data_IF_722556040328
#
_entry.id   IF_722556040328
#
_cell.length_a   1.000
_cell.length_b   1.000
_cell.length_c   1.000
_cell.angle_alpha   90.00
_cell.angle_beta   90.00
_cell.angle_gamma   90.00
#
_symmetry.space_group_name_H-M   'P 1'
#
loop_
_entity.id
_entity.type
_entity.pdbx_description
1 polymer ?
#
# COMPACT_ATOMS: atom_id res chain seq x y z
N UNK A 1 -49.63 -45.24 1.28
CA UNK A 1 -48.41 -44.60 2.10
C UNK A 1 -47.33 -43.86 1.03
N UNK A 2 -47.25 -42.96 0.58
CA UNK A 2 -46.39 -41.99 0.20
C UNK A 2 -45.55 -41.42 0.70
N UNK A 3 -44.26 -42.17 0.34
CA UNK A 3 -43.26 -41.54 1.01
C UNK A 3 -42.41 -40.44 -0.12
N UNK A 4 -42.78 -39.36 0.50
CA UNK A 4 -42.41 -37.65 -0.05
C UNK A 4 -40.54 -37.68 0.00
N UNK A 5 -39.98 -38.03 -1.04
CA UNK A 5 -38.20 -38.00 -1.19
C UNK A 5 -37.99 -36.16 -1.38
N UNK A 6 -37.59 -35.84 -0.37
CA UNK A 6 -37.21 -34.23 -0.29
C UNK A 6 -35.37 -34.39 -0.89
N UNK A 7 -35.46 -33.58 -1.88
CA UNK A 7 -34.68 -33.84 -2.95
C UNK A 7 -33.40 -32.15 -2.50
N UNK A 8 -32.92 -32.67 -1.21
CA UNK A 8 -32.26 -31.49 -0.89
C UNK A 8 -31.23 -30.96 -2.22
N UNK A 9 -31.41 -29.85 -3.11
CA UNK A 9 -30.77 -29.57 -3.58
C UNK A 9 -29.98 -28.34 -2.81
N UNK A 10 -28.96 -29.37 -2.59
CA UNK A 10 -27.06 -28.17 -2.26
C UNK A 10 -26.78 -27.44 -3.11
N UNK A 11 -27.48 -26.27 -3.12
CA UNK A 11 -26.25 -25.13 -3.76
C UNK A 11 -25.21 -25.07 -3.21
N UNK A 12 -24.35 -25.51 -3.91
CA UNK A 12 -22.86 -25.25 -3.56
C UNK A 12 -22.40 -24.32 -4.41
N UNK A 13 -22.24 -23.02 -3.25
CA UNK A 13 -22.04 -22.13 -3.36
C UNK A 13 -20.67 -22.18 -4.16
N UNK A 14 -19.87 -22.72 -5.20
CA UNK A 14 -18.42 -22.47 -5.60
C UNK A 14 -18.29 -20.79 -4.99
N UNK A 15 -17.30 -20.88 -4.14
CA UNK A 15 -16.32 -19.86 -3.98
C UNK A 15 -15.26 -19.73 -4.94
N UNK A 16 -15.74 -18.84 -5.65
CA UNK A 16 -14.71 -18.37 -6.99
C UNK A 16 -13.45 -17.35 -6.03
N UNK A 17 -12.44 -18.44 -6.53
CA UNK A 17 -10.98 -17.95 -5.68
C UNK A 17 -10.33 -17.32 -6.93
N UNK A 18 -9.48 -16.38 -6.67
CA UNK A 18 -8.38 -15.73 -7.64
C UNK A 18 -7.94 -16.92 -8.30
N UNK A 19 -8.02 -17.02 -9.70
CA UNK A 19 -7.37 -18.03 -10.73
C UNK A 19 -6.08 -17.95 -11.06
N UNK A 20 -5.82 -18.77 -11.69
CA UNK A 20 -4.05 -18.39 -12.11
C UNK A 20 -4.13 -17.85 -13.39
N UNK A 21 -3.51 -16.67 -13.86
CA UNK A 21 -3.92 -15.81 -14.66
C UNK A 21 -3.01 -16.02 -15.93
N UNK A 22 -2.10 -17.29 -15.68
CA UNK A 22 -1.51 -17.85 -17.02
C UNK A 22 -2.30 -18.77 -17.38
N UNK A 23 -3.57 -19.40 -16.63
CA UNK A 23 -4.46 -20.42 -17.27
C UNK A 23 -5.42 -19.70 -18.69
N UNK A 24 -5.41 -18.68 -18.71
CA UNK A 24 -6.33 -18.05 -19.96
C UNK A 24 -5.29 -17.11 -20.52
N UNK A 25 -5.66 -16.46 -21.71
CA UNK A 25 -5.40 -15.84 -22.91
C UNK A 25 -5.38 -14.67 -22.33
N UNK A 26 -3.81 -13.73 -22.17
CA UNK A 26 -3.59 -12.84 -21.47
C UNK A 26 -2.58 -12.40 -22.50
N UNK A 27 -3.18 -10.65 -22.61
CA UNK A 27 -2.65 -9.75 -23.06
C UNK A 27 -1.93 -8.77 -22.28
N UNK A 28 -0.71 -9.24 -21.85
CA UNK A 28 0.85 -8.83 -21.39
C UNK A 28 0.56 -7.54 -21.13
N UNK A 29 0.69 -6.66 -22.43
CA UNK A 29 0.80 -4.97 -22.63
C UNK A 29 0.05 -4.45 -21.21
N UNK A 30 0.72 -3.66 -20.96
CA UNK A 30 0.28 -2.26 -19.79
C UNK A 30 0.89 -1.50 -19.88
N UNK A 31 0.95 -0.06 -18.78
CA UNK A 31 1.69 1.08 -18.38
C UNK A 31 1.10 1.21 -16.58
N UNK A 32 2.58 2.07 -16.58
CA UNK A 32 2.11 2.87 -14.77
C UNK A 32 1.61 4.13 -15.36
N UNK A 33 0.38 4.43 -14.33
CA UNK A 33 -0.12 5.74 -14.46
C UNK A 33 -0.23 6.53 -12.39
N UNK A 34 0.20 7.09 -12.46
CA UNK A 34 0.04 7.96 -11.38
C UNK A 34 -1.05 8.63 -11.01
N UNK A 35 -1.97 8.96 -11.89
CA UNK A 35 -3.65 9.82 -11.52
C UNK A 35 -4.39 8.74 -12.55
N UNK A 36 -5.58 8.42 -11.08
CA UNK A 36 -6.64 7.38 -11.92
C UNK A 36 -7.58 8.28 -13.54
N UNK A 37 -7.67 9.67 -13.59
CA UNK A 37 -7.56 10.31 -14.95
C UNK A 37 -7.14 9.68 -16.13
N UNK A 38 -5.74 9.31 -16.10
CA UNK A 38 -4.90 8.98 -17.04
C UNK A 38 -5.59 7.83 -17.89
N UNK A 39 -6.80 7.12 -16.85
CA UNK A 39 -6.99 5.65 -17.44
C UNK A 39 -7.65 5.57 -19.12
N UNK A 40 -7.99 6.69 -19.39
CA UNK A 40 -8.67 6.67 -20.75
C UNK A 40 -7.20 6.92 -22.01
N UNK A 41 -6.52 7.53 -21.46
CA UNK A 41 -5.33 7.41 -22.29
C UNK A 41 -4.74 5.75 -22.49
N UNK A 42 -4.33 5.54 -21.02
CA UNK A 42 -3.60 4.23 -20.58
C UNK A 42 -4.92 3.05 -21.86
N UNK A 43 -5.79 3.22 -22.20
CA UNK A 43 -6.77 2.17 -22.79
C UNK A 43 -5.96 2.00 -24.01
N UNK A 44 -6.17 3.66 -24.62
CA UNK A 44 -5.79 3.52 -26.05
C UNK A 44 -4.39 2.88 -26.45
N UNK A 45 -3.31 2.90 -25.00
CA UNK A 45 -2.35 2.23 -25.80
C UNK A 45 -2.11 0.70 -25.23
N UNK A 46 -2.75 0.42 -24.47
CA UNK A 46 -2.74 -0.82 -23.78
C UNK A 46 -3.49 -1.96 -24.79
N UNK A 47 -4.43 -1.64 -25.16
CA UNK A 47 -5.68 -2.09 -25.97
C UNK A 47 -5.39 -1.73 -27.40
N UNK A 48 -4.41 -1.31 -27.84
CA UNK A 48 -4.34 -0.85 -29.21
C UNK A 48 -3.95 -2.00 -30.34
N UNK A 49 -3.97 -2.43 -31.26
CA UNK A 49 -3.19 -3.24 -32.50
C UNK A 49 -3.74 -4.56 -32.50
N UNK A 50 -4.58 -4.71 -31.68
CA UNK A 50 -5.64 -5.92 -31.43
C UNK A 50 -5.98 -6.75 -30.10
N UNK A 51 -5.19 -5.38 -29.30
CA UNK A 51 -5.30 -5.99 -28.05
C UNK A 51 -6.29 -5.60 -27.08
N UNK A 52 -7.10 -6.66 -25.71
CA UNK A 52 -7.87 -6.27 -25.73
C UNK A 52 -7.46 -6.52 -23.68
N UNK A 53 -8.16 -5.81 -22.91
CA UNK A 53 -8.12 -6.30 -21.55
C UNK A 53 -6.56 -6.26 -20.85
N UNK A 54 -5.75 -5.41 -21.33
CA UNK A 54 -4.74 -4.85 -21.01
C UNK A 54 -4.51 -4.77 -19.56
N UNK A 55 -3.59 -4.51 -19.04
CA UNK A 55 -2.88 -3.97 -17.34
C UNK A 55 -2.50 -2.68 -17.49
N UNK A 56 -3.60 -1.75 -16.12
CA UNK A 56 -2.34 -0.60 -15.59
C UNK A 56 -2.27 -0.58 -14.18
N UNK A 57 -0.56 -0.01 -13.98
CA UNK A 57 -0.42 -0.25 -12.27
C UNK A 57 -0.96 1.42 -11.70
N UNK A 58 -1.08 1.45 -10.88
CA UNK A 58 -1.38 2.55 -10.08
C UNK A 58 -1.80 2.56 -8.85
N UNK A 59 -0.46 3.30 -8.03
CA UNK A 59 -0.74 3.69 -6.66
C UNK A 59 -1.94 3.78 -5.64
N UNK A 60 -2.10 3.29 -4.66
CA UNK A 60 -3.55 3.61 -3.63
C UNK A 60 -2.43 4.15 -2.68
N UNK A 61 -2.32 5.26 -2.02
CA UNK A 61 -1.96 5.85 -0.65
C UNK A 61 -2.86 5.97 0.34
N UNK A 62 -2.19 5.47 1.57
CA UNK A 62 -3.24 5.43 2.32
C UNK A 62 -4.08 6.54 3.29
N UNK A 63 -3.33 7.60 3.05
CA UNK A 63 -4.09 9.18 3.00
C UNK A 63 -4.95 9.30 1.47
N UNK A 64 -5.21 9.00 0.90
CA UNK A 64 -6.12 9.05 -0.33
C UNK A 64 -7.32 7.60 -0.08
N UNK A 65 -8.61 7.76 0.20
CA UNK A 65 -9.72 7.26 0.35
C UNK A 65 -10.54 7.80 -0.28
N UNK A 66 -10.76 8.69 -1.16
CA UNK A 66 -12.01 9.24 -1.80
C UNK A 66 -12.61 8.24 -2.48
N UNK A 67 -13.53 8.10 -1.79
CA UNK A 67 -14.61 6.85 -2.05
C UNK A 67 -15.12 7.08 -3.72
N UNK A 68 -15.39 8.40 -4.06
CA UNK A 68 -16.17 8.37 -5.61
C UNK A 68 -14.88 8.81 -6.03
N UNK A 69 -13.84 9.05 -6.63
CA UNK A 69 -12.84 9.00 -7.36
C UNK A 69 -12.09 7.76 -7.75
N UNK A 70 -12.02 6.54 -6.80
CA UNK A 70 -11.69 5.71 -7.23
C UNK A 70 -12.76 4.90 -7.56
N UNK A 71 -14.49 4.34 -6.98
CA UNK A 71 -15.21 4.03 -7.57
C UNK A 71 -15.15 4.58 -8.81
N UNK A 72 -14.89 5.61 -9.48
CA UNK A 72 -14.91 6.06 -11.24
C UNK A 72 -13.97 5.83 -11.93
N UNK A 73 -12.77 5.21 -10.91
CA UNK A 73 -11.35 4.93 -11.48
C UNK A 73 -12.05 3.21 -12.01
N UNK A 74 -12.54 2.65 -10.92
CA UNK A 74 -12.81 0.71 -11.62
C UNK A 74 -13.51 0.69 -11.85
N UNK A 75 -15.08 1.68 -12.36
CA UNK A 75 -16.24 2.07 -13.76
C UNK A 75 -15.35 1.46 -14.38
N UNK A 76 -14.17 2.95 -14.89
CA UNK A 76 -13.60 2.89 -16.11
C UNK A 76 -13.14 2.04 -16.81
N UNK A 77 -12.28 1.25 -15.62
CA UNK A 77 -11.45 0.05 -15.92
C UNK A 77 -12.43 -0.91 -16.62
N UNK A 78 -13.51 -1.64 -15.98
CA UNK A 78 -14.42 -1.99 -16.35
C UNK A 78 -14.58 -1.66 -17.90
N UNK A 79 -15.69 -0.50 -18.19
CA UNK A 79 -15.59 0.08 -19.25
C UNK A 79 -14.64 0.26 -20.35
N UNK A 80 -13.34 0.30 -20.24
CA UNK A 80 -11.76 0.24 -21.18
C UNK A 80 -11.81 -0.85 -21.23
N UNK A 81 -12.01 -2.32 -20.68
CA UNK A 81 -11.39 -3.33 -20.58
C UNK A 81 -9.71 -3.31 -20.32
N UNK A 82 -9.99 -2.82 -18.98
CA UNK A 82 -8.65 -2.61 -18.04
C UNK A 82 -8.39 -3.33 -16.79
N UNK A 83 -7.47 -4.39 -16.72
CA UNK A 83 -6.95 -5.03 -15.86
C UNK A 83 -6.00 -4.15 -14.53
N UNK A 84 -6.48 -3.55 -13.56
CA UNK A 84 -6.04 -2.62 -12.93
C UNK A 84 -5.02 -3.65 -12.07
N UNK A 85 -3.75 -3.26 -11.71
CA UNK A 85 -3.00 -3.88 -10.93
C UNK A 85 -2.49 -2.75 -9.67
N UNK A 86 -3.31 -2.96 -8.64
CA UNK A 86 -3.19 -1.52 -7.11
C UNK A 86 -2.05 -1.56 -6.57
N UNK A 87 -0.93 -1.01 -6.57
CA UNK A 87 -0.03 -0.89 -5.71
C UNK A 87 -0.39 -0.26 -4.40
N UNK A 88 -0.29 -0.67 -3.24
CA UNK A 88 -0.72 0.02 -2.42
C UNK A 88 0.53 0.69 -1.44
N UNK A 89 0.40 1.67 -1.02
CA UNK A 89 1.35 2.53 -0.27
C UNK A 89 0.93 3.22 0.83
N UNK A 90 2.01 3.77 1.72
CA UNK A 90 1.70 4.81 2.63
C UNK A 90 1.82 6.12 2.09
N UNK A 91 2.27 6.76 3.20
CA UNK A 91 2.51 8.29 2.55
C UNK A 91 4.18 8.86 2.67
N UNK A 92 4.59 9.79 2.12
CA UNK A 92 5.61 10.29 2.48
C UNK A 92 5.47 11.43 3.29
N UNK A 93 6.79 11.21 4.41
CA UNK A 93 7.02 12.17 5.68
C UNK A 93 8.09 12.42 5.32
N UNK A 94 8.97 13.58 4.59
CA UNK A 94 9.85 14.42 4.13
C UNK A 94 10.03 13.51 3.05
N UNK A 95 11.19 13.45 2.96
CA UNK A 95 11.94 12.34 1.75
C UNK A 95 11.82 10.28 2.33
N UNK A 96 10.71 10.00 3.22
CA UNK A 96 10.58 9.30 3.34
C UNK A 96 9.31 8.51 3.94
N UNK A 97 9.12 7.32 2.77
CA UNK A 97 7.56 7.14 3.57
C UNK A 97 7.39 6.06 4.57
N UNK A 98 6.30 5.97 5.22
CA UNK A 98 6.22 5.98 6.33
C UNK A 98 6.08 3.89 6.61
N UNK A 99 6.58 3.46 7.39
CA UNK A 99 6.78 1.48 7.50
C UNK A 99 5.20 1.74 7.41
N UNK A 100 5.10 0.89 6.70
CA UNK A 100 3.63 -0.13 6.67
C UNK A 100 3.63 -0.81 8.00
N UNK A 101 1.83 -1.20 8.35
CA UNK A 101 1.92 -1.54 9.58
C UNK A 101 0.09 -2.13 9.66
N UNK A 102 -0.18 -3.29 9.81
CA UNK A 102 -1.15 -4.53 10.15
C UNK A 102 -2.50 -3.90 10.25
N UNK A 103 -2.68 -2.24 10.85
CA UNK A 103 -3.16 -1.27 10.28
C UNK A 103 -3.31 -0.78 9.04
N UNK A 104 -3.05 -0.90 8.21
CA UNK A 104 -2.86 -0.21 7.36
C UNK A 104 -3.22 -0.99 6.35
N UNK A 105 -2.87 -2.13 5.98
CA UNK A 105 -3.28 -3.53 5.35
C UNK A 105 -4.61 -3.61 5.95
N UNK A 106 -5.57 -3.48 6.95
CA UNK A 106 -6.64 -3.79 7.27
C UNK A 106 -7.69 -2.82 6.49
N UNK A 107 -7.06 -1.40 6.49
CA UNK A 107 -7.46 -0.28 5.88
C UNK A 107 -7.67 -0.67 4.82
N UNK A 108 -6.56 -0.65 4.05
CA UNK A 108 -6.26 -1.20 2.47
C UNK A 108 -7.69 -2.33 2.14
N UNK A 109 -7.54 -3.52 3.22
CA UNK A 109 -8.22 -4.86 2.18
C UNK A 109 -9.64 -4.20 2.45
N UNK A 110 -10.19 -3.50 3.43
CA UNK A 110 -11.59 -3.29 4.00
C UNK A 110 -12.45 -2.08 2.51
N UNK A 111 -11.41 -1.20 1.99
CA UNK A 111 -11.61 -0.29 1.18
C UNK A 111 -11.32 -0.69 -0.15
N UNK A 112 -10.67 -1.64 -0.50
CA UNK A 112 -10.58 -2.07 -1.94
C UNK A 112 -11.53 -3.36 -2.40
N UNK A 113 -12.17 -4.16 -1.18
CA UNK A 113 -13.37 -5.22 -0.95
C UNK A 113 -14.56 -4.64 -1.56
N UNK A 114 -14.46 -3.01 -1.18
CA UNK A 114 -15.42 -2.17 -1.58
C UNK A 114 -15.63 -2.13 -3.24
N UNK A 115 -14.90 -1.92 -3.85
CA UNK A 115 -14.40 -1.57 -5.08
C UNK A 115 -15.08 -2.34 -6.44
N UNK A 116 -15.58 -1.97 -6.97
CA UNK A 116 -16.55 -3.11 -8.61
C UNK A 116 -15.36 -3.40 -9.02
N UNK A 117 -14.22 -3.95 -8.97
CA UNK A 117 -13.01 -4.41 -9.25
C UNK A 117 -14.21 -5.08 -11.32
N UNK A 118 -12.85 -4.40 -12.14
CA UNK A 118 -13.75 -5.42 -13.87
C UNK A 118 -13.30 -7.09 -13.87
N UNK A 119 -12.19 -7.43 -13.11
CA UNK A 119 -11.96 -8.76 -13.07
C UNK A 119 -12.02 -9.82 -11.72
N UNK A 120 -12.20 -10.72 -11.44
CA UNK A 120 -12.28 -11.92 -10.64
C UNK A 120 -11.01 -11.60 -9.48
N UNK A 121 -9.72 -11.58 -10.67
CA UNK A 121 -8.99 -11.44 -9.86
C UNK A 121 -8.63 -10.04 -9.54
N UNK A 122 -7.99 -9.61 -8.37
CA UNK A 122 -8.08 -8.24 -7.40
C UNK A 122 -6.31 -8.33 -7.40
N UNK A 123 -5.84 -7.66 -8.55
CA UNK A 123 -3.90 -7.68 -8.29
C UNK A 123 -3.97 -6.46 -7.27
N UNK A 124 -2.67 -6.99 -6.48
CA UNK A 124 -1.99 -6.49 -5.00
C UNK A 124 -1.15 -6.34 -4.86
N UNK A 125 0.10 -5.09 -5.18
CA UNK A 125 1.24 -5.16 -4.86
C UNK A 125 1.40 -4.34 -3.43
N UNK A 126 2.63 -5.32 -2.42
CA UNK A 126 2.13 -4.92 -1.37
C UNK A 126 3.30 -4.02 -1.16
N UNK A 127 2.75 -3.39 -1.34
CA UNK A 127 3.77 -1.48 -1.25
C UNK A 127 5.15 -1.88 -2.52
N UNK A 128 6.25 -0.59 -2.16
CA UNK A 128 7.06 -0.36 -3.11
C UNK A 128 8.67 -0.68 -2.64
N UNK A 129 9.35 -1.29 -3.58
CA UNK A 129 11.01 -1.03 -3.03
C UNK A 129 11.74 -1.36 -1.67
N UNK A 130 11.01 -2.12 -1.14
CA UNK A 130 11.53 -2.31 0.30
C UNK A 130 12.94 -2.58 0.62
N UNK A 131 13.71 -2.41 -0.41
CA UNK A 131 15.21 -2.49 -0.26
C UNK A 131 15.85 -1.12 -0.74
N UNK A 132 15.34 -0.16 -0.55
CA UNK A 132 15.77 1.07 -0.30
C UNK A 132 14.66 1.74 1.23
N UNK A 133 15.63 2.46 1.85
CA UNK A 133 15.29 2.99 3.28
C UNK A 133 14.50 3.96 3.04
N UNK A 134 14.10 4.80 2.05
CA UNK A 134 13.50 5.88 2.23
C UNK A 134 12.14 5.69 1.94
N UNK A 135 12.31 4.47 1.29
CA UNK A 135 10.46 3.53 0.89
C UNK A 135 10.24 2.70 1.95
N UNK A 136 11.02 2.77 3.37
CA UNK A 136 10.56 1.61 4.26
C UNK A 136 11.05 2.25 5.77
N UNK A 137 10.50 3.18 6.10
CA UNK A 137 10.50 3.81 7.12
C UNK A 137 11.91 4.43 7.43
N UNK A 138 12.71 4.39 6.67
CA UNK A 138 14.07 4.99 6.87
C UNK A 138 15.00 4.03 7.27
N UNK A 139 15.07 2.68 6.86
CA UNK A 139 15.24 1.23 7.50
C UNK A 139 14.92 0.70 6.41
N UNK A 140 16.28 -0.62 6.46
CA UNK A 140 16.52 -1.59 5.26
C UNK A 140 15.62 -2.65 6.32
N UNK A 141 14.76 -3.16 5.98
CA UNK A 141 13.96 -4.46 7.04
C UNK A 141 13.79 -5.54 6.31
N UNK A 142 14.17 -6.78 5.71
CA UNK A 142 13.81 -7.94 5.13
C UNK A 142 13.08 -8.71 6.20
N UNK A 143 13.08 -8.86 7.38
CA UNK A 143 12.41 -9.63 8.20
C UNK A 143 10.86 -8.94 8.52
N UNK A 144 10.78 -7.51 8.52
CA UNK A 144 9.91 -6.67 8.46
C UNK A 144 8.65 -7.03 7.46
N UNK A 145 9.67 -6.42 6.27
CA UNK A 145 8.46 -6.42 5.11
C UNK A 145 8.02 -8.15 5.26
N UNK A 146 9.11 -9.11 4.82
CA UNK A 146 8.80 -10.31 5.29
C UNK A 146 7.44 -10.68 6.06
N UNK A 147 7.66 -10.72 7.13
CA UNK A 147 5.93 -10.67 7.87
C UNK A 147 5.22 -10.13 7.70
N UNK A 148 5.13 -8.86 7.38
CA UNK A 148 4.02 -8.15 6.71
C UNK A 148 3.42 -8.57 5.51
N UNK A 149 4.08 -9.61 4.36
CA UNK A 149 3.41 -10.28 3.78
C UNK A 149 2.38 -11.20 3.93
N UNK A 150 2.83 -12.11 5.42
CA UNK A 150 2.10 -13.02 5.99
C UNK A 150 1.21 -12.58 6.25
N UNK A 151 0.72 -11.23 6.99
CA UNK A 151 -0.11 -10.68 7.59
C UNK A 151 -1.36 -10.26 6.51
N UNK A 152 -0.53 -9.90 5.53
CA UNK A 152 -1.28 -9.02 4.54
C UNK A 152 -2.15 -10.05 3.67
N UNK A 153 -1.69 -11.40 3.39
CA UNK A 153 -2.27 -12.90 2.83
C UNK A 153 -3.47 -13.32 4.10
N UNK A 154 -3.29 -13.21 5.25
CA UNK A 154 -4.33 -13.22 6.24
C UNK A 154 -5.38 -12.35 6.23
N UNK A 155 -5.24 -10.96 6.24
CA UNK A 155 -5.91 -10.16 6.04
C UNK A 155 -6.35 -9.54 4.87
N UNK A 156 -6.32 -10.07 3.86
CA UNK A 156 -6.78 -9.45 2.37
C UNK A 156 -7.83 -11.22 1.93
N UNK A 157 -7.00 -12.38 2.41
CA UNK A 157 -7.78 -13.25 1.96
C UNK A 157 -9.35 -13.66 2.73
N UNK A 158 -9.30 -13.20 4.48
CA UNK A 158 -10.43 -12.52 5.10
C UNK A 158 -11.58 -12.03 4.54
N UNK A 159 -10.73 -11.16 3.68
CA UNK A 159 -12.30 -10.69 2.80
C UNK A 159 -12.61 -10.25 1.72
N UNK A 160 -12.08 -11.61 0.54
CA UNK A 160 -11.95 -12.16 -0.61
C UNK A 160 -10.64 -13.00 -0.81
N UNK A 161 -11.42 -14.15 -1.09
CA UNK A 161 -10.27 -15.13 -2.03
C UNK A 161 -9.65 -14.79 -3.40
N UNK A 162 -10.69 -13.38 -3.43
CA UNK A 162 -10.16 -12.89 -5.21
C UNK A 162 -8.64 -11.76 -5.16
N UNK A 163 -8.93 -11.58 -4.02
CA UNK A 163 -7.62 -10.88 -3.83
C UNK A 163 -6.24 -11.30 -4.14
N UNK A 164 -5.58 -11.42 -5.38
CA UNK A 164 -4.05 -11.95 -5.77
C UNK A 164 -2.94 -11.43 -5.30
N UNK A 165 -2.50 -11.50 -4.15
CA UNK A 165 -1.37 -10.32 -3.72
C UNK A 165 0.04 -10.73 -4.34
N UNK A 166 0.61 -9.65 -4.54
CA UNK A 166 1.84 -9.22 -5.12
C UNK A 166 2.96 -9.03 -4.33
N UNK A 167 4.05 -9.32 -3.77
CA UNK A 167 5.27 -8.92 -3.26
C UNK A 167 5.73 -7.17 -4.02
N UNK A 168 6.11 -6.69 -2.95
CA UNK A 168 6.64 -5.66 -3.65
C UNK A 168 7.94 -5.83 -4.90
N UNK A 169 7.64 -5.12 -5.61
CA UNK A 169 8.87 -4.79 -7.01
C UNK A 169 10.23 -4.30 -5.92
N UNK A 170 11.11 -5.06 -6.10
CA UNK A 170 12.57 -4.46 -5.82
C UNK A 170 13.17 -4.20 -6.88
N UNK A 171 13.94 -2.83 -6.78
CA UNK A 171 15.10 -2.32 -7.65
C UNK A 171 16.14 -3.53 -7.80
N UNK A 172 16.07 -4.33 -8.85
CA UNK A 172 17.04 -5.14 -9.16
C UNK A 172 18.68 -5.01 -9.39
N UNK A 173 18.61 -3.23 -9.61
CA UNK A 173 19.61 -2.42 -10.29
C UNK A 173 20.41 -1.89 -8.67
N UNK A 174 20.19 -1.83 -7.23
CA UNK A 174 20.42 -1.66 -6.36
C UNK A 174 21.48 -2.07 -5.91
N UNK A 175 22.47 -1.36 -5.46
CA UNK A 175 23.69 -2.20 -4.74
C UNK A 175 23.23 -1.83 -3.55
N UNK A 176 24.23 -2.40 -3.09
CA UNK A 176 24.85 -2.58 -1.20
C UNK A 176 25.03 -1.28 -0.53
N UNK A 177 24.22 -0.54 -0.18
CA UNK A 177 24.41 0.90 0.32
C UNK A 177 23.73 0.88 1.72
N UNK A 178 24.24 2.28 2.73
CA UNK A 178 23.51 2.42 3.90
C UNK A 178 22.14 2.56 3.71
N UNK A 179 21.47 2.98 2.14
CA UNK A 179 20.23 3.24 1.77
C UNK A 179 19.58 2.31 1.07
N UNK A 180 20.16 1.41 0.41
CA UNK A 180 19.43 0.24 -0.06
C UNK A 180 20.33 -1.14 -0.39
N UNK A 181 19.96 -2.25 -0.62
CA UNK A 181 20.39 -3.44 -0.46
C UNK A 181 20.38 -4.03 -1.50
N UNK A 182 20.76 -4.43 -2.06
CA UNK A 182 21.00 -5.63 -3.44
C UNK A 182 19.63 -6.55 -3.34
N UNK A 183 18.87 -7.08 -4.30
CA UNK A 183 17.89 -7.54 -4.24
C UNK A 183 18.16 -8.96 -3.89
N UNK A 184 18.87 -9.11 -4.50
CA UNK A 184 19.13 -10.99 -4.27
C UNK A 184 19.47 -11.34 -2.45
N UNK A 185 20.29 -10.15 -2.40
CA UNK A 185 20.79 -10.81 -0.88
C UNK A 185 19.11 -10.17 0.19
N UNK A 186 19.06 -9.09 -0.68
CA UNK A 186 17.08 -9.01 0.30
C UNK A 186 16.12 -10.16 0.50
N UNK A 187 16.19 -10.81 -0.90
CA UNK A 187 15.76 -11.96 -0.97
C UNK A 187 15.96 -13.30 0.11
N UNK A 188 17.23 -13.42 0.01
CA UNK A 188 18.38 -13.86 0.41
C UNK A 188 17.93 -14.30 2.15
N UNK A 189 17.93 -13.28 2.86
CA UNK A 189 17.45 -12.28 4.31
C UNK A 189 15.99 -12.69 4.95
N UNK A 190 15.13 -12.63 3.88
CA UNK A 190 13.98 -12.89 3.76
C UNK A 190 13.55 -14.76 3.83
N UNK A 191 14.20 -15.20 3.02
CA UNK A 191 13.79 -16.54 3.05
C UNK A 191 14.88 -17.56 4.37
N UNK A 192 16.05 -16.52 4.97
CA UNK A 192 16.69 -17.12 6.06
C UNK A 192 16.08 -16.92 7.54
N UNK A 193 15.16 -15.78 7.61
CA UNK A 193 14.70 -14.73 8.81
C UNK A 193 12.94 -15.48 8.71
N UNK A 194 12.06 -15.72 7.49
CA UNK A 194 10.90 -15.39 7.68
C UNK A 194 10.78 -16.37 5.95
N UNK A 195 10.78 -17.29 6.17
CA UNK A 195 10.74 -18.42 4.70
C UNK A 195 9.30 -18.72 4.56
N UNK A 196 8.23 -18.79 5.33
CA UNK A 196 6.87 -18.55 5.10
C UNK A 196 6.42 -17.54 4.08
N UNK A 197 7.13 -16.41 3.76
CA UNK A 197 6.49 -15.03 3.24
C UNK A 197 6.50 -15.35 1.71
N UNK A 198 7.02 -16.58 0.92
CA UNK A 198 6.81 -16.92 -0.08
C UNK A 198 5.85 -17.84 -0.38
N UNK A 199 4.52 -17.96 0.29
CA UNK A 199 3.65 -19.27 0.49
C UNK A 199 2.30 -17.60 0.81
N UNK A 200 2.81 -16.86 1.29
CA UNK A 200 2.27 -15.57 1.74
C UNK A 200 1.54 -15.04 0.00
N UNK A 201 2.47 -15.04 -0.77
CA UNK A 201 2.15 -14.25 -2.21
C UNK A 201 1.64 -15.20 -3.27
N UNK A 202 0.85 -14.81 -4.08
CA UNK A 202 0.15 -15.62 -5.32
C UNK A 202 1.01 -15.36 -6.45
N UNK A 203 1.94 -14.05 -6.46
CA UNK A 203 2.95 -13.94 -7.35
C UNK A 203 3.85 -12.72 -7.09
N UNK A 204 4.49 -12.33 -8.14
CA UNK A 204 5.64 -11.47 -7.44
C UNK A 204 5.91 -10.24 -8.45
N UNK A 205 5.64 -9.15 -8.30
CA UNK A 205 5.99 -7.76 -8.64
C UNK A 205 7.51 -7.83 -8.80
N UNK A 206 8.27 -7.24 -9.91
CA UNK A 206 9.79 -6.67 -10.26
C UNK A 206 9.57 -5.39 -11.17
N UNK A 207 10.19 -4.97 -10.54
CA UNK A 207 11.56 -3.41 -10.95
C UNK A 207 12.59 -3.44 -11.79
N UNK A 208 12.56 -3.43 -12.87
CA UNK A 208 13.90 -3.79 -13.62
C UNK A 208 14.11 -2.49 -14.85
N UNK A 209 14.97 -1.33 -14.24
CA UNK A 209 15.39 -0.64 -15.00
C UNK A 209 16.63 -0.86 -15.48
N UNK A 210 16.81 -1.37 -17.03
CA UNK A 210 18.20 -1.73 -17.59
C UNK A 210 19.13 -0.61 -17.94
N UNK A 211 19.61 -0.42 -17.72
CA UNK A 211 21.36 0.31 -18.43
C UNK A 211 21.81 0.02 -19.61
N UNK A 212 21.49 -1.10 -20.11
CA UNK A 212 21.72 -1.75 -20.89
C UNK A 212 21.06 -2.98 -21.70
N UNK A 213 20.61 -3.53 -22.67
CA UNK A 213 20.27 -4.70 -23.18
C UNK A 213 20.23 -6.20 -22.07
N UNK A 214 21.55 -5.95 -21.47
CA UNK A 214 21.96 -7.08 -20.90
C UNK A 214 21.06 -7.49 -19.79
N UNK A 215 20.66 -5.98 -19.00
CA UNK A 215 20.34 -5.90 -17.19
C UNK A 215 18.53 -6.32 -17.82
N UNK A 216 18.00 -6.10 -18.90
CA UNK A 216 16.72 -6.54 -18.77
C UNK A 216 16.21 -7.85 -18.46
N UNK A 217 17.16 -8.75 -18.04
CA UNK A 217 16.68 -9.80 -17.55
C UNK A 217 16.65 -10.02 -16.47
N UNK A 218 17.19 -9.69 -15.53
CA UNK A 218 17.59 -9.18 -14.29
C UNK A 218 16.18 -9.55 -13.45
N UNK A 219 14.83 -9.52 -13.64
CA UNK A 219 13.64 -10.14 -13.26
C UNK A 219 13.93 -11.81 -13.10
N UNK A 220 14.76 -12.25 -13.68
CA UNK A 220 14.99 -14.01 -13.85
C UNK A 220 15.54 -14.25 -12.75
N UNK A 221 16.23 -13.50 -11.75
CA UNK A 221 17.16 -13.73 -10.39
C UNK A 221 16.17 -13.49 -9.32
N UNK A 222 14.74 -13.16 -9.56
CA UNK A 222 13.83 -13.18 -8.62
C UNK A 222 13.68 -15.11 -7.94
N UNK A 223 13.23 -15.02 -7.00
CA UNK A 223 13.05 -16.04 -6.39
C UNK A 223 11.71 -17.17 -6.92
N UNK A 224 11.60 -16.73 -7.97
CA UNK A 224 10.49 -17.41 -8.77
C UNK A 224 10.59 -18.81 -9.18
N UNK A 225 9.59 -19.70 -8.54
CA UNK A 225 9.08 -21.13 -8.84
C UNK A 225 7.84 -20.54 -9.56
N UNK A 226 7.94 -20.99 -11.30
CA UNK A 226 7.01 -20.87 -11.99
C UNK A 226 5.87 -19.63 -11.82
N UNK A 227 5.53 -19.03 -10.66
CA UNK A 227 4.16 -18.59 -10.39
C UNK A 227 4.29 -16.94 -11.34
N UNK A 228 3.42 -16.32 -11.25
CA UNK A 228 3.07 -15.12 -12.41
C UNK A 228 4.39 -14.43 -11.81
N UNK A 229 4.86 -13.73 -12.67
CA UNK A 229 5.50 -12.70 -12.71
C UNK A 229 4.90 -11.34 -13.28
N UNK A 230 4.80 -10.08 -12.53
CA UNK A 230 4.31 -8.54 -12.84
C UNK A 230 5.67 -7.78 -13.07
N UNK A 231 5.84 -7.48 -14.43
CA UNK A 231 6.85 -6.31 -14.50
C UNK A 231 6.37 -5.01 -14.13
N UNK A 232 6.44 -4.64 -12.80
CA UNK A 232 5.33 -3.59 -12.37
C UNK A 232 6.01 -2.21 -12.71
N UNK A 233 7.54 -2.17 -13.32
CA UNK A 233 7.54 -0.98 -13.28
C UNK A 233 9.22 -1.31 -13.88
N UNK A 234 9.24 -0.46 -15.17
CA UNK A 234 10.45 -0.99 -16.10
C UNK A 234 10.52 0.62 -16.90
N UNK A 235 11.60 0.74 -16.70
CA UNK A 235 12.13 2.01 -17.94
C UNK A 235 13.38 2.40 -18.39
N UNK A 236 13.41 3.18 -20.00
CA UNK A 236 14.75 3.46 -20.70
C UNK A 236 14.80 4.54 -20.72
N UNK A 237 15.78 5.25 -20.37
CA UNK A 237 16.21 6.99 -21.04
C UNK A 237 16.70 6.89 -22.14
N UNK A 238 15.94 7.18 -23.15
CA UNK A 238 16.45 7.54 -24.67
C UNK A 238 16.50 6.39 -25.49
N UNK A 239 16.04 5.42 -25.21
CA UNK A 239 15.69 4.01 -25.94
C UNK A 239 14.66 3.59 -26.23
N UNK A 240 13.72 4.68 -26.69
CA UNK A 240 11.99 4.45 -26.63
C UNK A 240 12.19 2.54 -27.79
N UNK A 241 13.01 2.52 -28.55
CA UNK A 241 13.09 1.60 -29.82
C UNK A 241 12.91 -0.12 -28.93
N UNK A 242 13.57 -0.13 -27.89
CA UNK A 242 13.68 -1.15 -26.67
C UNK A 242 12.78 -2.11 -26.26
N UNK A 243 11.42 -1.09 -25.96
CA UNK A 243 10.36 -1.79 -25.59
C UNK A 243 9.88 -2.94 -26.57
N UNK A 244 9.11 -2.65 -27.99
CA UNK A 244 8.72 -3.41 -29.04
C UNK A 244 9.72 -4.80 -28.56
N UNK A 245 11.12 -4.10 -29.12
CA UNK A 245 12.07 -5.44 -29.18
C UNK A 245 11.88 -6.00 -27.75
N UNK A 246 11.42 -5.63 -26.90
CA UNK A 246 11.89 -6.75 -25.55
C UNK A 246 10.23 -7.32 -25.25
N UNK A 247 9.14 -7.01 -25.64
CA UNK A 247 7.93 -7.61 -25.92
C UNK A 247 8.17 -8.64 -26.61
N UNK A 248 8.59 -8.93 -27.48
CA UNK A 248 8.53 -9.43 -28.59
C UNK A 248 9.95 -10.94 -28.50
N UNK A 249 10.96 -10.70 -27.95
CA UNK A 249 12.07 -11.21 -27.68
C UNK A 249 12.67 -11.73 -26.09
N UNK A 250 12.00 -10.72 -25.14
CA UNK A 250 12.99 -10.77 -23.76
C UNK A 250 11.46 -11.18 -23.02
N UNK A 251 10.02 -10.80 -23.43
CA UNK A 251 9.49 -10.74 -22.08
C UNK A 251 8.38 -11.99 -22.54
N UNK A 252 8.80 -12.75 -22.99
CA UNK A 252 7.69 -13.78 -23.93
C UNK A 252 7.82 -15.42 -23.20
N UNK A 253 8.28 -15.26 -21.88
CA UNK A 253 7.94 -16.25 -20.94
C UNK A 253 6.51 -16.50 -20.46
N UNK A 254 6.02 -17.85 -20.31
CA UNK A 254 4.58 -18.17 -20.30
C UNK A 254 4.40 -17.18 -18.61
N UNK A 255 4.92 -17.31 -17.82
CA UNK A 255 4.84 -16.91 -16.51
C UNK A 255 4.65 -15.39 -16.30
N UNK A 256 5.04 -14.80 -17.05
CA UNK A 256 4.97 -12.96 -17.05
C UNK A 256 3.86 -12.84 -17.58
N UNK A 257 3.05 -12.02 -16.38
CA UNK A 257 1.43 -11.87 -16.72
C UNK A 257 1.63 -10.63 -17.08
N UNK A 258 2.13 -9.77 -16.85
CA UNK A 258 1.91 -8.19 -17.27
C UNK A 258 2.98 -7.72 -17.31
N UNK A 259 3.42 -6.49 -18.06
CA UNK A 259 4.54 -5.18 -18.20
C UNK A 259 4.21 -4.14 -17.98
N UNK A 260 4.42 -3.60 -17.48
CA UNK A 260 3.68 -1.75 -16.84
C UNK A 260 4.61 -1.19 -17.12
N UNK A 261 5.01 -0.46 -18.10
CA UNK A 261 6.64 0.23 -18.31
C UNK A 261 5.83 2.12 -18.00
N UNK A 262 7.12 2.46 -16.98
CA UNK A 262 7.09 3.44 -15.87
C UNK A 262 7.63 4.44 -16.93
N UNK A 263 6.61 5.83 -17.37
CA UNK A 263 5.22 6.33 -16.84
C UNK A 263 4.56 6.39 -17.94
N UNK A 264 3.21 6.66 -18.06
CA UNK A 264 2.38 7.12 -19.12
C UNK A 264 2.69 8.39 -19.04
N UNK A 265 2.32 9.44 -17.92
CA UNK A 265 2.57 10.30 -18.34
C UNK A 265 3.56 11.54 -16.93
N UNK A 266 4.42 12.09 -17.41
CA UNK A 266 4.41 12.69 -15.80
C UNK A 266 5.04 14.26 -16.91
N UNK A 267 4.42 15.51 -16.04
CA UNK A 267 4.22 16.69 -16.97
C UNK A 267 5.62 17.39 -16.15
N UNK A 268 6.57 17.29 -15.11
CA UNK A 268 7.27 17.69 -14.44
C UNK A 268 8.21 16.37 -13.23
N UNK A 269 9.12 17.62 -13.11
CA UNK A 269 10.21 16.79 -11.85
C UNK A 269 11.11 15.46 -12.94
N UNK A 270 11.33 15.09 -11.97
CA UNK A 270 12.61 14.13 -12.55
C UNK A 270 12.15 12.15 -13.17
N UNK A 271 11.15 12.77 -12.98
CA UNK A 271 9.93 11.42 -13.91
C UNK A 271 9.53 11.61 -15.39
N UNK A 272 10.05 13.19 -15.86
CA UNK A 272 10.03 13.61 -17.24
C UNK A 272 10.08 12.58 -17.89
N UNK A 273 11.53 12.03 -17.84
CA UNK A 273 12.57 11.40 -18.57
C UNK A 273 12.38 9.89 -19.18
N UNK A 274 10.96 9.69 -18.26
CA UNK A 274 10.44 8.61 -18.53
C UNK A 274 8.80 8.27 -19.05
N UNK A 275 8.46 9.70 -19.07
CA UNK A 275 7.19 9.85 -19.90
C UNK A 275 7.05 9.25 -21.13
N UNK A 276 5.84 8.41 -21.65
CA UNK A 276 5.94 7.54 -22.68
C UNK A 276 5.47 8.98 -23.72
N UNK A 277 3.88 9.81 -23.19
CA UNK A 277 3.25 10.18 -23.91
C UNK A 277 3.93 11.23 -24.69
N UNK A 278 4.33 11.81 -25.83
CA UNK A 278 5.17 12.48 -27.08
C UNK A 278 6.31 11.76 -26.97
N UNK A 279 6.77 10.89 -26.92
CA UNK A 279 7.93 10.04 -27.05
C UNK A 279 7.91 8.79 -27.88
N UNK A 280 8.98 8.72 -28.93
CA UNK A 280 8.74 7.75 -29.83
C UNK A 280 8.54 6.23 -29.15
N UNK A 281 8.85 6.32 -28.07
CA UNK A 281 8.19 4.79 -27.16
C UNK A 281 6.75 4.79 -27.15
N UNK A 282 6.45 5.45 -26.56
CA UNK A 282 4.71 5.70 -27.06
C UNK A 282 4.01 5.15 -28.65
N UNK A 283 4.68 5.41 -29.35
CA UNK A 283 4.49 4.83 -31.09
C UNK A 283 4.62 3.92 -30.92
N UNK A 284 5.56 3.30 -30.49
CA UNK A 284 6.59 2.02 -30.67
C UNK A 284 5.58 1.06 -30.04
N UNK A 285 4.86 1.34 -28.57
CA UNK A 285 3.95 0.35 -27.96
C UNK A 285 2.52 0.80 -28.17
N UNK A 286 2.13 1.83 -29.64
CA UNK A 286 0.79 1.74 -30.06
C UNK A 286 0.43 0.74 -30.88
N UNK A 287 1.82 1.04 -32.07
CA UNK A 287 1.75 -0.19 -33.04
C UNK A 287 2.33 -1.59 -32.24
N UNK A 288 2.68 -1.65 -31.56
CA UNK A 288 3.44 -3.81 -31.12
C UNK A 288 2.15 -4.44 -31.09
N UNK A 289 2.09 -5.45 -32.11
CA UNK A 289 0.97 -6.33 -32.01
C UNK A 289 0.81 -6.66 -30.35
N UNK A 290 -0.79 -6.78 -30.45
CA UNK A 290 -1.16 -7.44 -29.15
C UNK A 290 -2.11 -8.58 -29.41
N UNK A 291 -2.19 -8.94 -28.45
CA UNK A 291 -3.42 -10.51 -28.46
C UNK A 291 -4.69 -9.88 -27.62
N UNK A 292 -6.00 -10.28 -27.70
CA UNK A 292 -6.96 -9.84 -27.17
C UNK A 292 -6.93 -10.55 -24.95
N UNK A 293 -6.45 -10.33 -24.23
CA UNK A 293 -6.96 -11.22 -23.18
C UNK A 293 -8.09 -11.74 -22.75
N UNK A 294 -8.87 -12.58 -22.30
CA UNK A 294 -9.79 -13.33 -21.56
C UNK A 294 -9.79 -13.40 -19.95
N UNK A 295 -10.04 -12.39 -19.19
CA UNK A 295 -9.76 -12.61 -17.69
C UNK A 295 -11.32 -12.93 -17.29
N UNK A 296 -11.41 -13.82 -16.56
CA UNK A 296 -12.39 -14.14 -15.47
C UNK A 296 -13.12 -12.52 -15.20
N UNK A 297 -14.47 -12.39 -15.50
CA UNK A 297 -14.98 -10.75 -14.83
C UNK A 297 -15.50 -11.35 -13.67
N UNK A 298 -15.44 -10.03 -13.04
CA UNK A 298 -15.98 -10.19 -11.54
C UNK A 298 -17.53 -10.19 -11.70
N UNK A 299 -18.61 -10.88 -10.75
CA UNK A 299 -19.37 -10.73 -10.91
C UNK A 299 -20.17 -9.06 -10.59
N UNK A 300 -21.11 -8.38 -11.33
CA UNK A 300 -21.53 -6.85 -11.13
C UNK A 300 -22.98 -6.62 -10.00
N UNK A 301 -22.34 -5.84 -8.74
CA UNK A 301 -23.27 -5.13 -8.47
C UNK A 301 -23.29 -3.75 -9.00
N UNK A 302 -24.41 -3.80 -9.52
CA UNK A 302 -24.45 -2.60 -10.18
C UNK A 302 -25.02 -1.14 -9.48
N UNK A 303 -23.71 -0.30 -9.77
CA UNK A 303 -24.08 1.16 -8.93
C UNK A 303 -24.89 1.59 -9.92
N UNK A 304 -26.00 2.27 -9.56
CA UNK A 304 -26.46 3.41 -10.53
C UNK A 304 -26.17 4.57 -10.82
N UNK A 305 -25.85 4.84 -12.26
CA UNK A 305 -25.03 6.12 -12.54
C UNK A 305 -24.60 7.11 -12.09
N UNK A 306 -23.28 6.85 -12.71
CA UNK A 306 -22.16 8.11 -13.06
C UNK A 306 -21.83 8.36 -14.33
N UNK A 307 -22.45 9.69 -14.78
CA UNK A 307 -22.43 10.20 -15.95
C UNK A 307 -20.99 10.68 -16.16
N UNK A 308 -20.05 9.51 -17.24
CA UNK A 308 -18.84 9.76 -17.54
C UNK A 308 -18.75 11.05 -18.59
N UNK A 309 -18.20 12.20 -18.84
CA UNK A 309 -17.76 12.82 -20.15
C UNK A 309 -16.49 12.95 -19.04
N UNK A 310 -14.96 12.32 -19.68
CA UNK A 310 -13.49 13.05 -19.44
C UNK A 310 -13.21 13.25 -21.00
N UNK A 311 -13.08 14.63 -21.32
CA UNK A 311 -12.54 14.70 -22.37
C UNK A 311 -10.76 14.13 -22.37
N UNK A 312 -10.39 13.44 -23.91
CA UNK A 312 -9.09 13.35 -23.92
C UNK A 312 -8.12 14.09 -23.14
N UNK A 313 -6.86 14.03 -22.34
CA UNK A 313 -6.19 14.60 -22.13
C UNK A 313 -4.97 15.55 -22.78
N UNK A 314 -5.35 16.48 -22.29
CA UNK A 314 -4.14 17.80 -23.61
C UNK A 314 -2.94 17.89 -23.01
N UNK A 315 -2.24 18.32 -23.48
CA UNK A 315 -1.06 19.33 -22.52
C UNK A 315 -0.95 20.35 -21.74
N UNK A 316 -2.35 20.90 -21.75
CA UNK A 316 -2.32 21.88 -21.21
C UNK A 316 -3.65 21.34 -20.46
N UNK A 317 -4.04 19.88 -19.98
CA UNK A 317 -4.53 19.37 -18.92
C UNK A 317 -3.50 19.12 -18.18
N UNK A 318 -3.04 18.57 -18.28
CA UNK A 318 -1.35 17.81 -17.95
C UNK A 318 -0.75 19.00 -17.02
N UNK A 319 -0.71 20.64 -17.64
CA UNK A 319 -0.34 21.74 -16.75
C UNK A 319 -0.79 22.33 -15.65
N UNK A 320 -2.46 22.09 -15.91
CA UNK A 320 -3.16 22.33 -15.02
C UNK A 320 -3.42 21.60 -13.93
N UNK A 321 -2.95 20.69 -13.91
CA UNK A 321 -2.75 19.18 -12.97
C UNK A 321 -2.11 19.10 -12.09
N UNK A 322 -1.09 19.50 -12.77
CA UNK A 322 0.50 19.47 -12.10
C UNK A 322 1.48 20.67 -11.81
N UNK A 323 0.39 21.78 -11.75
CA UNK A 323 0.83 22.95 -11.43
C UNK A 323 0.95 22.90 -10.04
N UNK A 324 1.88 22.36 -9.38
CA UNK A 324 2.47 22.87 -8.47
C UNK A 324 3.77 24.00 -8.85
N UNK A 325 3.11 25.06 -9.02
CA UNK A 325 3.84 26.45 -9.06
C UNK A 325 4.54 27.05 -7.87
N UNK A 326 5.68 26.84 -8.11
CA UNK A 326 6.72 26.93 -7.29
C UNK A 326 7.92 26.05 -7.34
N UNK A 327 8.71 26.98 -7.89
CA UNK A 327 10.29 26.68 -7.73
C UNK A 327 11.15 25.31 -8.42
N UNK A 328 12.04 25.36 -9.28
CA UNK A 328 13.25 24.71 -9.83
C UNK A 328 13.90 24.58 -8.47
N UNK A 329 14.89 23.84 -8.38
CA UNK A 329 15.66 23.55 -7.31
C UNK A 329 16.27 24.47 -7.17
N UNK A 330 15.77 25.38 -5.73
CA UNK A 330 16.39 26.31 -4.91
C UNK A 330 15.36 27.19 -4.85
N UNK A 331 14.01 26.82 -4.71
CA UNK A 331 12.90 27.95 -3.68
C UNK A 331 12.96 26.90 -2.40
N UNK A 332 13.37 27.76 -1.53
CA UNK A 332 12.67 27.60 -0.23
C UNK A 332 11.95 26.52 0.53
N UNK A 333 12.94 25.45 0.67
CA UNK A 333 12.44 23.94 1.23
C UNK A 333 11.29 24.31 2.61
N UNK A 334 11.07 25.85 3.17
CA UNK A 334 10.72 26.80 4.46
C UNK A 334 9.15 26.26 3.90
N UNK A 335 8.67 26.73 2.74
CA UNK A 335 7.07 26.96 2.63
C UNK A 335 6.91 25.65 1.70
N UNK A 336 7.31 24.58 1.44
CA UNK A 336 7.05 23.80 1.34
C UNK A 336 7.21 22.50 2.41
N UNK A 337 7.50 23.09 3.79
CA UNK A 337 7.47 22.52 4.97
C UNK A 337 6.06 23.30 5.60
N UNK A 338 5.81 24.22 4.95
CA UNK A 338 4.71 24.79 6.02
C UNK A 338 3.50 24.10 4.94
N UNK A 339 3.08 24.53 3.85
CA UNK A 339 2.20 23.58 3.12
C UNK A 339 2.29 22.10 3.49
N UNK A 340 3.38 21.67 3.28
CA UNK A 340 3.15 20.06 4.31
C UNK A 340 3.03 20.29 5.70
N UNK A 341 3.15 20.80 6.24
CA UNK A 341 3.15 20.91 7.78
C UNK A 341 1.07 21.85 8.22
N UNK A 342 1.06 22.58 7.38
CA UNK A 342 -0.97 22.67 7.40
C UNK A 342 -1.69 21.55 6.82
N UNK A 343 -0.84 20.44 5.71
CA UNK A 343 -1.34 19.56 5.52
C UNK A 343 -1.14 18.15 5.93
N UNK A 344 -0.27 18.14 6.79
CA UNK A 344 0.05 17.10 8.07
C UNK A 344 0.06 16.91 9.32
N UNK A 345 -1.19 18.41 9.81
CA UNK A 345 -1.65 18.52 11.04
C UNK A 345 -3.06 17.75 11.48
N UNK A 346 -3.37 16.69 10.79
CA UNK A 346 -4.31 16.07 11.25
C UNK A 346 -3.25 14.71 12.13
N UNK A 347 -3.07 15.45 13.07
CA UNK A 347 -2.61 14.99 14.66
C UNK A 347 -3.83 13.95 14.69
N UNK A 348 -3.64 12.53 14.84
CA UNK A 348 -4.96 11.41 15.02
C UNK A 348 -5.36 11.84 16.48
N UNK A 349 -7.12 12.08 16.26
CA UNK A 349 -7.37 13.12 17.36
C UNK A 349 -8.28 11.43 18.45
N UNK A 350 -7.99 11.75 19.60
CA UNK A 350 -8.75 10.71 20.33
C UNK A 350 -9.52 11.54 21.17
N UNK A 351 -10.98 11.06 21.50
CA UNK A 351 -11.74 11.69 22.47
C UNK A 351 -12.29 10.13 23.67
N UNK A 352 -11.97 10.97 24.75
CA UNK A 352 -12.25 10.51 25.93
C UNK A 352 -13.48 11.30 26.44
N UNK A 353 -15.32 10.29 26.42
CA UNK A 353 -15.89 11.45 26.65
C UNK A 353 -16.08 12.90 26.16
N UNK A 354 -16.24 13.80 26.52
CA UNK A 354 -15.83 15.39 25.98
C UNK A 354 -14.73 15.54 25.60
N UNK A 355 -13.47 15.03 26.16
CA UNK A 355 -12.11 15.08 25.74
C UNK A 355 -11.81 15.11 24.51
N UNK A 356 -10.47 16.48 23.88
CA UNK A 356 -9.81 15.80 22.59
C UNK A 356 -8.28 16.11 22.92
N UNK A 357 -7.77 14.72 22.53
CA UNK A 357 -6.55 14.70 22.83
C UNK A 357 -6.05 13.89 21.43
N UNK A 358 -4.66 14.83 21.40
CA UNK A 358 -4.01 15.13 20.06
C UNK A 358 -2.63 13.61 20.36
N UNK A 359 -3.07 12.58 19.71
CA UNK A 359 -2.41 11.33 20.10
C UNK A 359 -0.81 10.95 18.80
N UNK A 360 -0.26 10.50 19.60
CA UNK A 360 0.98 9.94 18.89
C UNK A 360 0.36 8.32 18.52
N UNK A 361 0.79 7.31 17.98
CA UNK A 361 0.09 5.58 17.87
C UNK A 361 1.31 4.69 17.52
N UNK A 362 1.47 3.99 18.74
CA UNK A 362 2.75 2.99 19.51
C UNK A 362 1.85 1.58 18.91
N UNK A 363 1.52 1.02 17.02
CA UNK A 363 1.35 0.07 17.17
C UNK A 363 2.10 -0.98 16.30
N UNK A 364 3.43 -0.88 16.60
CA UNK A 364 4.36 -2.02 16.28
C UNK A 364 4.95 -2.20 17.64
N UNK A 365 5.97 -3.00 17.57
CA UNK A 365 6.98 -3.50 18.66
C UNK A 365 7.88 -2.22 19.08
N UNK A 366 8.48 -1.88 17.88
CA UNK A 366 9.47 -0.66 17.81
C UNK A 366 8.68 0.86 18.93
N UNK A 367 7.67 1.03 18.11
CA UNK A 367 7.09 2.21 18.83
C UNK A 367 6.69 2.15 19.90
N UNK A 368 6.47 0.46 20.11
CA UNK A 368 5.74 0.01 21.52
C UNK A 368 6.98 -0.13 22.91
N UNK A 369 8.39 -0.60 22.08
CA UNK A 369 9.31 -0.68 23.00
C UNK A 369 9.90 0.72 23.47
N UNK A 370 9.79 1.80 22.32
CA UNK A 370 10.48 3.11 22.61
C UNK A 370 9.19 3.89 23.65
N UNK A 371 7.93 4.26 23.30
CA UNK A 371 7.37 4.63 23.96
C UNK A 371 7.77 6.08 24.15
N UNK A 372 7.42 7.13 24.84
CA UNK A 372 7.87 8.40 25.63
C UNK A 372 9.05 8.18 26.02
N UNK A 373 10.08 7.08 25.93
CA UNK A 373 11.78 7.32 26.21
C UNK A 373 12.12 8.53 25.91
N UNK A 374 12.70 9.06 26.53
CA UNK A 374 13.89 9.87 26.24
C UNK A 374 13.34 11.40 25.98
N UNK A 375 12.24 11.64 26.07
CA UNK A 375 11.59 12.76 25.52
C UNK A 375 11.79 13.72 26.64
N UNK A 376 12.10 14.82 26.90
CA UNK A 376 12.46 15.93 27.78
C UNK A 376 10.68 15.98 28.39
N UNK A 377 9.64 16.11 27.65
CA UNK A 377 7.92 16.44 27.80
C UNK A 377 7.15 16.30 27.10
N UNK A 378 6.06 16.34 26.90
CA UNK A 378 4.77 15.82 26.56
C UNK A 378 3.83 17.21 26.75
N UNK A 379 3.23 17.71 25.56
CA UNK A 379 2.53 18.70 25.30
C UNK A 379 0.70 18.73 26.17
N UNK A 380 0.71 19.61 26.71
CA UNK A 380 -0.68 19.13 26.83
C UNK A 380 -1.83 18.74 26.03
N UNK A 381 -2.85 18.26 26.65
CA UNK A 381 -3.48 17.46 25.59
C UNK A 381 -3.34 16.47 24.75
N UNK A 382 -1.54 15.92 24.52
CA UNK A 382 -1.03 15.07 23.66
C UNK A 382 -1.24 14.18 24.38
N UNK A 383 -0.44 12.75 23.97
CA UNK A 383 -0.66 11.61 24.60
C UNK A 383 0.07 10.68 23.56
N UNK A 384 0.66 8.75 24.18
CA UNK A 384 0.67 8.16 23.32
C UNK A 384 -0.40 7.29 23.58
N UNK A 385 -1.29 6.85 22.24
CA UNK A 385 -1.98 5.54 22.27
C UNK A 385 -1.31 4.54 21.74
N UNK A 386 -0.73 3.41 22.84
CA UNK A 386 -0.77 1.93 22.33
C UNK A 386 -1.51 1.06 22.13
N UNK A 387 -1.59 0.36 20.89
CA UNK A 387 -2.56 -0.59 20.36
C UNK A 387 -2.06 -1.81 20.29
N UNK A 388 -2.62 -2.89 20.24
CA UNK A 388 -2.58 -4.19 20.61
C UNK A 388 -3.20 -4.96 19.47
N UNK A 389 -2.80 -6.08 18.91
CA UNK A 389 -3.19 -6.75 18.11
C UNK A 389 -4.19 -7.87 18.66
N UNK A 390 -3.75 -8.23 19.75
CA UNK A 390 -4.84 -9.09 20.72
C UNK A 390 -4.94 -8.43 22.29
N UNK A 391 -5.84 -8.30 22.86
CA UNK A 391 -5.84 -8.08 24.28
C UNK A 391 -5.30 -9.40 25.13
N UNK A 392 -4.34 -8.71 25.77
CA UNK A 392 -3.60 -9.35 26.79
C UNK A 392 -3.54 -7.83 28.23
N UNK A 393 -2.67 -8.74 29.58
CA UNK A 393 -2.24 -7.87 29.95
C UNK A 393 -0.89 -7.75 30.25
N UNK A 394 -0.88 -6.44 28.97
CA UNK A 394 0.58 -5.97 28.65
C UNK A 394 1.24 -5.22 29.94
N UNK A 395 2.43 -5.43 30.12
CA UNK A 395 2.85 -4.49 31.37
C UNK A 395 3.66 -3.28 30.27
N UNK A 396 3.80 -2.30 31.05
CA UNK A 396 4.51 -1.09 30.92
C UNK A 396 6.01 -0.98 32.19
N UNK A 397 6.51 0.40 31.45
CA UNK A 397 7.64 0.49 32.60
C UNK A 397 7.97 1.90 31.97
N UNK A 398 8.10 2.71 33.23
CA UNK A 398 8.64 3.86 33.27
C UNK A 398 10.24 4.35 33.25
N UNK A 399 10.99 2.95 32.61
CA UNK A 399 12.38 2.98 31.93
C UNK A 399 12.89 4.30 31.09
N UNK A 400 13.96 5.18 31.34
CA UNK A 400 14.34 6.36 30.42
C UNK A 400 13.29 7.15 30.26
N UNK A 401 12.61 7.47 31.26
CA UNK A 401 11.61 8.40 31.67
C UNK A 401 12.10 9.54 32.14
N UNK A 402 12.04 11.16 31.70
CA UNK A 402 12.40 11.97 32.26
C UNK A 402 10.96 12.81 33.34
N UNK A 403 9.61 12.32 32.58
CA UNK A 403 8.59 13.13 33.77
C UNK A 403 7.53 11.56 33.95
N UNK A 404 6.66 12.12 34.61
CA UNK A 404 5.82 11.23 35.45
C UNK A 404 4.48 10.80 34.47
N UNK A 405 3.74 10.05 34.37
CA UNK A 405 2.72 10.02 33.66
C UNK A 405 1.54 9.30 34.16
N UNK A 406 0.11 9.37 33.54
CA UNK A 406 -0.83 8.88 33.95
C UNK A 406 -1.66 7.46 32.67
N UNK A 407 -1.71 6.50 33.39
CA UNK A 407 -2.38 5.14 32.36
C UNK A 407 -3.48 5.77 32.22
N UNK A 408 -4.18 5.36 31.33
CA UNK A 408 -5.79 5.03 30.85
C UNK A 408 -5.50 3.73 29.97
N UNK A 409 -6.28 2.29 30.74
CA UNK A 409 -6.17 1.45 30.12
C UNK A 409 -7.47 0.89 29.43
N UNK A 410 -7.75 0.72 28.41
CA UNK A 410 -8.37 0.52 27.30
C UNK A 410 -8.81 -0.72 27.04
N UNK A 411 -10.21 -1.23 26.97
CA UNK A 411 -10.87 -2.46 26.48
C UNK A 411 -12.18 -2.64 25.45
N UNK A 412 -12.20 -2.49 24.02
CA UNK A 412 -13.60 -1.77 23.18
C UNK A 412 -13.85 -0.89 23.13
N UNK A 413 -12.89 -0.11 23.15
CA UNK A 413 -13.30 1.51 23.19
C UNK A 413 -13.70 1.75 24.75
N UNK A 414 -13.31 1.64 25.47
CA UNK A 414 -13.68 1.78 27.22
C UNK A 414 -12.78 2.29 27.79
N UNK A 415 -12.66 2.84 29.01
CA UNK A 415 -11.63 2.88 29.52
C UNK A 415 -12.21 1.83 30.76
N UNK A 416 -10.90 0.99 31.19
CA UNK A 416 -11.30 -0.11 32.55
C UNK A 416 -10.52 -0.44 33.51
N UNK A 417 -9.39 0.73 33.23
CA UNK A 417 -8.59 0.52 34.60
C UNK A 417 -7.67 2.68 34.51
N UNK A 418 -7.61 3.21 35.45
CA UNK A 418 -6.53 3.63 35.81
C UNK A 418 -5.42 3.73 36.18
N UNK A 419 -3.96 4.25 36.05
CA UNK A 419 -2.83 4.50 36.99
C UNK A 419 -2.20 6.24 36.82
N UNK A 420 -2.72 6.94 38.29
CA UNK A 420 -2.20 7.92 37.95
C UNK A 420 -1.27 8.61 38.77
N UNK A 421 -0.25 9.45 38.38
CA UNK A 421 0.78 9.84 38.95
C UNK A 421 2.05 9.14 39.14
N UNK A 422 2.01 8.41 37.99
CA UNK A 422 3.09 7.40 37.98
C UNK A 422 4.59 8.07 37.60
N UNK A 423 5.44 7.78 38.73
CA UNK A 423 6.58 8.58 39.03
C UNK A 423 7.74 7.92 37.86
N UNK A 424 8.43 9.00 37.25
CA UNK A 424 9.89 8.75 36.71
C UNK A 424 11.08 8.07 37.96
N UNK A 425 11.03 7.08 38.31
CA UNK A 425 12.14 6.70 39.28
C UNK A 425 13.05 5.71 38.50
N UNK A 426 14.56 5.52 39.66
CA UNK A 426 15.43 4.57 39.39
C UNK A 426 15.12 3.60 40.80
N UNK A 427 14.72 2.30 40.39
CA UNK A 427 14.47 1.55 39.65
C UNK A 427 13.43 2.22 38.99
N UNK A 428 13.16 1.59 37.35
CA UNK A 428 11.95 1.90 36.64
C UNK A 428 10.74 1.48 37.63
N UNK A 429 9.34 2.09 37.43
CA UNK A 429 8.36 1.20 38.23
C UNK A 429 7.82 0.18 36.75
N UNK A 430 7.12 -0.83 36.79
CA UNK A 430 6.19 -1.56 36.50
C UNK A 430 4.50 -1.50 36.61
N UNK A 431 4.01 -1.65 35.56
CA UNK A 431 2.83 -1.59 35.46
C UNK A 431 1.94 -2.46 34.50
N UNK A 432 0.92 -3.51 35.71
CA UNK A 432 0.43 -4.35 34.29
C UNK A 432 -1.05 -3.82 34.93
N UNK A 433 -1.73 -4.12 33.82
CA UNK A 433 -3.33 -4.02 34.05
C UNK A 433 -3.92 -5.13 34.99
N UNK A 434 -4.97 -5.22 35.56
CA UNK A 434 -5.62 -6.21 36.11
C UNK A 434 -5.85 -7.19 35.40
N UNK A 435 -6.76 -6.61 34.15
CA UNK A 435 -7.58 -7.18 32.41
C UNK A 435 -6.72 -6.87 31.64
N UNK A 436 -7.36 -7.70 31.12
CA UNK A 436 -6.71 -7.79 29.33
C UNK A 436 -6.77 -6.60 28.80
N UNK A 437 -6.08 -5.79 28.39
CA UNK A 437 -6.41 -4.40 26.91
C UNK A 437 -6.30 -4.70 26.12
N UNK A 438 -6.56 -3.88 24.77
CA UNK A 438 -6.26 -4.09 23.51
C UNK A 438 -5.48 -2.81 23.28
N UNK A 439 -5.86 -1.78 24.28
CA UNK A 439 -5.06 -0.29 24.31
C UNK A 439 -4.94 0.18 25.70
N UNK A 440 -3.84 1.39 25.11
CA UNK A 440 -3.41 2.07 26.37
C UNK A 440 -2.82 3.75 25.92
N UNK A 441 -3.44 4.42 26.80
CA UNK A 441 -3.10 5.58 26.30
C UNK A 441 -2.19 6.40 27.25
N UNK A 442 -0.99 6.72 27.35
CA UNK A 442 0.03 7.60 27.85
C UNK A 442 -0.31 8.98 27.94
N UNK A 443 -0.67 9.75 29.51
CA UNK A 443 -0.64 11.38 29.04
C UNK A 443 0.59 11.49 30.29
N UNK A 444 0.76 12.99 30.24
CA UNK A 444 0.91 13.37 31.55
C UNK A 444 0.34 13.23 32.89
N UNK A 445 1.41 13.31 33.35
CA UNK A 445 0.55 12.98 35.03
C UNK A 445 -0.01 14.46 35.23
N UNK A 446 -1.28 13.80 35.99
CA UNK A 446 -2.41 14.42 37.14
C UNK A 446 -3.34 14.88 35.42
N UNK A 447 -3.31 14.24 33.98
CA UNK A 447 -4.26 14.80 33.32
C UNK A 447 -5.54 13.95 33.18
N UNK A 448 -5.54 12.96 34.16
CA UNK A 448 -6.78 11.95 34.74
C UNK A 448 -7.15 12.88 35.38
N UNK A 449 -7.03 13.56 36.53
CA UNK A 449 -7.68 14.03 37.83
C UNK A 449 -7.95 15.59 36.94
N UNK A 450 -7.58 16.08 36.40
CA UNK A 450 -7.15 17.62 35.45
C UNK A 450 -8.73 17.34 34.53
N UNK A 451 -8.88 16.36 34.05
CA UNK A 451 -10.13 16.32 33.08
C UNK A 451 -11.32 15.45 33.64
N UNK A 452 -11.05 15.07 34.66
CA UNK A 452 -12.01 14.26 35.23
C UNK A 452 -12.03 12.71 34.88
N UNK A 453 -11.03 12.09 34.16
CA UNK A 453 -11.74 10.31 33.30
C UNK A 453 -11.76 9.75 33.99
N UNK A 454 -12.57 9.00 34.30
CA UNK A 454 -13.23 7.67 34.59
C UNK A 454 -13.38 6.46 33.75
N UNK A 455 -13.29 4.98 35.13
CA UNK A 455 -13.57 4.02 34.53
C UNK A 455 -15.11 3.85 33.51
N UNK A 456 -15.37 3.69 32.40
CA UNK A 456 -16.39 3.43 32.13
C UNK A 456 -16.38 4.18 30.75
N UNK A 457 -15.66 5.33 30.95
CA UNK A 457 -15.67 6.61 30.18
C UNK A 457 -15.08 5.77 28.26
N UNK A 458 -16.08 6.16 27.41
CA UNK A 458 -15.81 5.67 25.89
C UNK A 458 -15.06 6.23 25.32
N UNK A 459 -14.04 5.79 24.76
CA UNK A 459 -13.02 6.35 23.87
C UNK A 459 -13.05 5.90 22.53
N UNK A 460 -13.21 6.79 21.12
CA UNK A 460 -13.25 7.09 20.08
C UNK A 460 -12.17 7.88 19.42
N UNK A 461 -11.39 6.95 18.49
CA UNK A 461 -10.48 7.60 17.44
C UNK A 461 -11.58 8.57 16.55
N UNK A 462 -11.08 9.71 16.08
CA UNK A 462 -11.35 10.69 14.99
C UNK A 462 -10.50 10.79 14.15
#
# INVERSE_FOLDING_TARGET
>A
MLKKLLLLLALSVSTVRAYDPISVPNNRVGVHILDPDEINEAAKLVNSSGGDWGYVTIPIRSNDRDRDKWLKFFQNARRLHIIPIIRIATYPNSDVWVEPNSADLIDFANFLNDMPWPTNNRYIILFNEPNHANEWGGTINPYNYATLLIDARRIFKDRSPDFFLLSAGLDMASPNSPSSMDARQYYHLMNTWQPLWKSAVDGFAVHVYPDSRAGITSYKYEPTDKRPIFITETGWIGQPDLYPWAFSQVWTESNIVAVTPFILFAGAGEFTKFSLINSPAYSGLIALPKITGSPLLANITIYPNITLSNPPLTSQDANRRFDLRGGGIGGDISRWVEIMNNWFNHSSKLSIGSIEINIEIANNESKRAQGLSNRSSLSDRSGMLFVFPEPDRHSFWMKDMNFSLDFIWIRNGRVIQLSKDVPSTQPPVVLTPNNPVDQVLEVNAGFINKYGIKVGDEVRRR
#
